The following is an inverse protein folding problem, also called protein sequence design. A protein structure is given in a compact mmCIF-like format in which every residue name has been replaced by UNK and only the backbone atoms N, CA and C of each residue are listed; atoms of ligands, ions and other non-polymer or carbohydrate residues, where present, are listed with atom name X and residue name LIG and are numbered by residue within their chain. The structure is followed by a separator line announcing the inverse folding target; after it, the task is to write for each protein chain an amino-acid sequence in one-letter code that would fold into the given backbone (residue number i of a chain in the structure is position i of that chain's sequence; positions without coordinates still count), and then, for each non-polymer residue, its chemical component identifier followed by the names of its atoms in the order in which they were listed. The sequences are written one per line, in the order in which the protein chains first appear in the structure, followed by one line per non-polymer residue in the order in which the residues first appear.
data_IF_407836801760
#
_entry.id   IF_407836801760
#
_cell.length_a   1.000
_cell.length_b   1.000
_cell.length_c   1.000
_cell.angle_alpha   90.00
_cell.angle_beta   90.00
_cell.angle_gamma   90.00
#
_symmetry.space_group_name_H-M   'P 1'
#
loop_
_entity.id
_entity.type
_entity.pdbx_description
1 polymer ?
#
# COMPACT_ATOMS: atom_id res chain seq x y z
N UNK A 1 38.80 40.28 -6.85
CA UNK A 1 38.68 38.79 -6.26
C UNK A 1 37.65 38.37 -5.92
N UNK A 2 36.78 37.84 -6.28
CA UNK A 2 35.45 37.43 -5.78
C UNK A 2 36.12 35.86 -5.39
N UNK A 3 35.58 36.25 -3.67
CA UNK A 3 35.51 34.72 -3.24
C UNK A 3 34.32 33.98 -3.41
N UNK A 4 34.44 32.63 -4.08
CA UNK A 4 33.65 31.52 -4.39
C UNK A 4 32.99 31.31 -2.88
N UNK A 5 32.00 31.74 -2.55
CA UNK A 5 31.30 30.84 -1.49
C UNK A 5 30.55 29.11 -2.27
N UNK A 6 31.51 28.42 -1.52
CA UNK A 6 31.40 27.20 -1.44
C UNK A 6 29.96 26.81 -1.04
N UNK A 7 29.36 26.62 -1.59
CA UNK A 7 27.88 25.89 -1.83
C UNK A 7 27.98 24.62 -0.55
N UNK A 8 27.23 25.36 0.57
CA UNK A 8 27.26 23.89 1.40
C UNK A 8 26.54 22.61 1.00
N UNK A 9 27.04 21.46 0.74
CA UNK A 9 26.17 20.17 -0.12
C UNK A 9 26.18 19.79 1.22
N UNK A 10 24.91 19.95 1.89
CA UNK A 10 24.54 19.10 2.78
C UNK A 10 24.16 17.50 2.35
N UNK A 11 24.58 17.33 3.04
CA UNK A 11 24.14 15.03 3.04
C UNK A 11 23.13 14.85 2.73
N UNK A 12 22.70 14.95 1.27
CA UNK A 12 21.40 14.55 0.43
C UNK A 12 21.38 13.08 0.84
N UNK A 13 20.65 11.98 1.90
CA UNK A 13 20.61 10.67 1.56
C UNK A 13 19.92 10.48 0.88
N UNK A 14 19.03 10.86 -0.05
CA UNK A 14 18.33 10.78 -1.16
C UNK A 14 18.45 11.58 -2.57
N UNK A 15 18.67 11.31 -3.34
CA UNK A 15 18.64 11.88 -4.86
C UNK A 15 17.40 11.33 -5.76
N UNK A 16 16.95 12.20 -6.66
CA UNK A 16 15.88 11.69 -7.79
C UNK A 16 16.86 12.57 -9.01
N UNK A 17 16.92 12.11 -10.18
CA UNK A 17 17.34 12.28 -11.35
C UNK A 17 15.65 12.35 -12.20
N UNK A 18 15.63 12.78 -12.79
CA UNK A 18 13.91 12.41 -13.93
C UNK A 18 14.46 12.22 -15.46
N UNK A 19 13.85 11.46 -15.66
CA UNK A 19 13.90 11.14 -16.77
C UNK A 19 13.60 12.06 -17.94
N UNK A 20 14.25 12.11 -18.69
CA UNK A 20 14.49 13.19 -20.29
C UNK A 20 13.31 13.36 -20.90
N UNK A 21 12.59 12.22 -21.25
CA UNK A 21 11.93 11.81 -22.26
C UNK A 21 10.60 11.08 -21.93
N UNK A 22 9.77 11.09 -22.40
CA UNK A 22 8.13 10.44 -22.14
C UNK A 22 8.69 8.52 -22.11
N UNK A 23 8.32 7.95 -21.15
CA UNK A 23 8.69 6.50 -20.99
C UNK A 23 9.59 6.30 -20.49
N UNK A 24 10.84 7.23 -19.90
CA UNK A 24 12.36 7.09 -19.70
C UNK A 24 11.66 7.13 -18.32
N UNK A 25 12.70 6.23 -17.68
CA UNK A 25 12.60 6.03 -16.21
C UNK A 25 13.57 6.97 -15.21
N UNK A 26 12.98 7.50 -14.20
CA UNK A 26 13.46 8.15 -13.39
C UNK A 26 14.57 7.12 -12.78
N UNK A 27 15.50 8.01 -12.17
CA UNK A 27 16.20 7.57 -11.16
C UNK A 27 15.97 8.36 -9.80
N UNK A 28 15.89 7.06 -8.40
CA UNK A 28 16.04 7.18 -7.25
C UNK A 28 17.39 7.10 -6.76
N UNK A 29 17.84 7.50 -6.15
CA UNK A 29 19.37 7.02 -4.94
C UNK A 29 19.62 7.66 -3.88
N UNK A 30 19.56 6.35 -3.22
CA UNK A 30 19.27 6.26 -1.80
C UNK A 30 20.80 5.99 -1.06
N UNK A 31 20.96 6.71 -0.75
CA UNK A 31 22.67 6.29 1.01
C UNK A 31 22.27 6.38 2.09
N UNK A 32 21.96 5.87 2.77
CA UNK A 32 21.62 5.97 4.27
C UNK A 32 22.36 4.72 5.32
N UNK A 33 22.31 5.26 6.33
CA UNK A 33 21.94 4.08 7.47
C UNK A 33 21.21 2.91 7.35
N UNK A 34 21.47 1.65 7.64
CA UNK A 34 20.80 0.10 7.07
C UNK A 34 19.55 0.06 8.10
N UNK A 35 18.69 -0.46 7.96
CA UNK A 35 17.61 -1.14 8.66
C UNK A 35 17.09 -2.69 8.38
N UNK A 36 16.75 -3.59 9.04
CA UNK A 36 16.03 -4.42 8.20
C UNK A 36 14.55 -4.28 7.97
N UNK A 37 13.82 -4.44 6.38
CA UNK A 37 13.26 -4.20 6.31
C UNK A 37 13.06 -2.50 5.19
N UNK A 38 13.49 -2.08 5.47
CA UNK A 38 13.91 -0.93 4.90
C UNK A 38 13.72 -1.22 3.17
N UNK A 39 14.21 -1.67 2.47
CA UNK A 39 13.60 -1.85 1.11
C UNK A 39 11.82 -2.14 0.94
N UNK A 40 11.65 -2.45 2.03
CA UNK A 40 9.90 -2.85 2.03
C UNK A 40 8.90 -1.35 2.38
N UNK A 41 9.76 -0.71 3.50
CA UNK A 41 9.74 0.96 3.20
C UNK A 41 9.83 1.88 2.11
N UNK A 42 10.80 1.73 1.58
CA UNK A 42 11.03 2.44 -0.21
C UNK A 42 10.11 2.12 -1.06
N UNK A 43 9.98 0.45 -1.11
CA UNK A 43 8.62 -0.25 -1.54
C UNK A 43 7.13 0.18 -1.73
N UNK A 44 7.03 0.24 -0.05
CA UNK A 44 5.46 0.92 0.16
C UNK A 44 5.69 2.29 -0.68
N UNK A 45 6.28 2.91 -0.28
CA UNK A 45 6.36 4.78 -0.38
C UNK A 45 5.87 4.86 -1.92
N UNK A 46 6.76 3.61 -2.59
CA UNK A 46 6.73 4.21 -4.15
C UNK A 46 5.33 3.84 -4.63
N UNK A 47 4.60 2.78 -4.28
CA UNK A 47 3.42 2.26 -4.29
C UNK A 47 1.99 3.27 -4.18
N UNK A 48 2.56 4.03 -2.90
CA UNK A 48 1.43 5.02 -2.20
C UNK A 48 1.90 6.18 -3.29
N UNK A 49 2.80 6.49 -3.64
CA UNK A 49 2.85 7.95 -5.01
C UNK A 49 3.02 7.45 -6.31
N UNK A 50 2.18 5.97 -6.22
CA UNK A 50 1.75 5.33 -7.68
C UNK A 50 3.27 5.40 -8.81
N UNK A 51 4.13 4.67 -8.42
CA UNK A 51 4.96 4.39 -9.43
C UNK A 51 5.70 2.99 -9.29
N UNK A 52 5.85 2.44 -10.41
CA UNK A 52 6.21 1.04 -10.43
C UNK A 52 8.10 1.45 -10.78
N UNK A 53 8.43 0.20 -10.14
CA UNK A 53 10.35 0.29 -10.42
C UNK A 53 10.16 -0.99 -11.66
N UNK A 54 11.39 -0.41 -12.33
CA UNK A 54 11.46 -1.40 -13.80
C UNK A 54 12.73 -1.92 -13.28
N UNK A 55 13.75 -0.89 -12.95
CA UNK A 55 14.99 -1.89 -12.22
C UNK A 55 14.96 -1.30 -10.77
N UNK A 56 15.91 -2.11 -10.15
CA UNK A 56 16.62 -1.59 -8.89
C UNK A 56 17.80 -2.43 -8.72
N UNK A 57 18.73 -1.96 -7.94
CA UNK A 57 20.11 -2.42 -7.42
C UNK A 57 19.97 -1.94 -6.03
N UNK A 58 20.37 -2.92 -5.01
CA UNK A 58 20.23 -3.06 -3.66
C UNK A 58 21.71 -2.87 -3.58
N UNK A 59 22.18 -2.49 -2.49
CA UNK A 59 23.72 -3.26 -1.85
C UNK A 59 23.71 -2.93 0.17
N UNK A 60 23.95 -3.45 0.78
CA UNK A 60 24.02 -3.02 1.97
C UNK A 60 25.81 -3.93 2.90
N UNK A 61 26.35 -3.16 3.34
CA UNK A 61 27.30 -3.64 4.34
C UNK A 61 26.75 -4.02 5.90
N UNK A 62 25.11 -4.00 5.94
CA UNK A 62 25.05 -4.45 7.39
C UNK A 62 24.87 -2.84 8.32
N UNK A 63 25.58 -1.76 7.94
CA UNK A 63 25.24 -0.92 8.37
C UNK A 63 25.19 0.58 7.59
N UNK A 64 25.53 0.62 6.48
CA UNK A 64 25.21 1.40 5.23
C UNK A 64 24.45 0.98 4.39
N UNK A 65 23.38 1.59 3.58
CA UNK A 65 22.67 0.46 2.44
C UNK A 65 23.09 1.74 1.50
N UNK A 66 23.06 1.17 -0.15
CA UNK A 66 22.85 2.15 -1.40
C UNK A 66 22.12 1.37 -2.10
N UNK A 67 21.28 2.16 -2.45
CA UNK A 67 20.02 1.58 -3.23
C UNK A 67 19.70 2.88 -4.80
N UNK A 68 19.77 1.96 -5.95
CA UNK A 68 19.55 2.84 -6.83
C UNK A 68 18.55 2.01 -7.37
N UNK A 69 17.09 2.68 -7.42
CA UNK A 69 15.60 2.14 -8.16
C UNK A 69 15.76 3.34 -9.73
N UNK A 70 14.89 3.11 -10.68
CA UNK A 70 14.48 3.25 -11.73
C UNK A 70 13.30 2.91 -11.73
N UNK A 71 12.61 4.44 -11.69
CA UNK A 71 10.83 4.29 -11.56
C UNK A 71 10.12 4.91 -12.40
N UNK A 72 8.88 3.92 -13.61
CA UNK A 72 8.26 4.76 -14.10
C UNK A 72 6.67 5.19 -13.32
N UNK A 73 6.04 6.14 -13.27
CA UNK A 73 4.32 6.61 -13.10
C UNK A 73 3.64 5.68 -14.07
N UNK A 74 2.73 5.19 -13.30
CA UNK A 74 1.76 3.71 -13.87
C UNK A 74 0.82 4.23 -15.26
N UNK A 75 0.18 5.46 -14.29
CA UNK A 75 -0.96 6.35 -15.47
C UNK A 75 -1.41 7.40 -14.83
N UNK A 76 -0.93 8.36 -14.87
CA UNK A 76 -0.85 9.65 -14.82
C UNK A 76 -2.28 9.97 -14.95
N UNK A 77 -3.45 9.32 -15.66
CA UNK A 77 -4.82 9.57 -15.39
C UNK A 77 -5.44 9.32 -14.32
N UNK A 78 -5.00 8.21 -13.55
CA UNK A 78 -5.62 7.61 -12.69
C UNK A 78 -4.47 8.53 -10.96
N UNK A 79 -3.42 8.20 -11.04
CA UNK A 79 -2.91 9.24 -10.17
C UNK A 79 -2.06 10.51 -9.72
N UNK A 80 -2.63 11.09 -10.81
CA UNK A 80 -2.36 12.38 -10.98
C UNK A 80 -0.77 12.35 -11.21
N UNK A 81 -0.25 13.40 -11.18
CA UNK A 81 1.85 13.97 -11.14
C UNK A 81 2.20 13.24 -10.01
N UNK A 82 2.77 12.85 -10.24
CA UNK A 82 3.83 12.63 -9.08
C UNK A 82 4.70 13.96 -8.27
N UNK A 83 4.61 13.86 -7.27
CA UNK A 83 4.99 15.25 -6.28
C UNK A 83 6.50 14.08 -5.65
N UNK A 84 7.30 14.55 -6.72
CA UNK A 84 8.85 14.53 -6.57
C UNK A 84 8.89 15.02 -4.94
N UNK A 85 8.93 15.77 -4.62
CA UNK A 85 9.28 17.00 -3.39
C UNK A 85 8.91 16.03 -2.28
N UNK A 86 7.77 15.60 -2.68
CA UNK A 86 6.98 15.14 -1.06
C UNK A 86 7.74 13.44 -1.26
N UNK A 87 8.00 12.61 -2.90
CA UNK A 87 8.89 11.81 -2.65
C UNK A 87 9.79 11.43 -1.65
N UNK A 88 10.70 12.58 -2.08
CA UNK A 88 12.08 12.52 -1.98
C UNK A 88 11.86 12.88 0.03
N UNK A 89 11.18 13.71 0.27
CA UNK A 89 10.99 13.78 1.85
C UNK A 89 10.47 13.23 2.26
N UNK A 90 9.49 11.76 1.88
CA UNK A 90 9.10 10.67 2.69
C UNK A 90 10.30 9.41 2.49
N UNK A 91 10.80 9.89 1.49
CA UNK A 91 11.62 8.51 1.37
C UNK A 91 13.39 8.46 2.27
N UNK A 92 13.43 10.07 2.45
CA UNK A 92 14.33 10.72 3.74
C UNK A 92 13.99 10.17 5.09
N UNK A 93 12.79 10.87 4.96
CA UNK A 93 12.26 10.30 6.65
C UNK A 93 12.10 8.96 7.21
N UNK A 94 12.24 8.22 6.41
CA UNK A 94 11.95 6.56 6.56
C UNK A 94 13.61 6.30 6.65
N UNK A 95 14.45 6.45 6.30
CA UNK A 95 15.69 6.35 6.38
C UNK A 95 16.69 7.04 7.89
N UNK A 96 17.02 5.81 8.19
CA UNK A 96 17.75 5.83 9.70
C UNK A 96 18.91 6.97 10.07
N UNK A 97 18.68 7.67 11.27
CA UNK A 97 19.61 8.54 11.58
C UNK A 97 20.91 8.34 11.75
N UNK A 98 22.02 9.21 11.08
CA UNK A 98 23.48 8.53 11.70
C UNK A 98 23.70 9.06 12.57
N UNK A 99 23.45 9.44 13.35
CA UNK A 99 23.42 9.16 14.83
C UNK A 99 22.86 7.78 15.98
N UNK A 100 21.84 7.49 14.86
CA UNK A 100 21.38 5.77 15.43
C UNK A 100 22.55 4.95 15.79
N UNK A 101 23.95 4.75 15.40
CA UNK A 101 24.81 4.31 15.43
C UNK A 101 25.74 3.89 17.01
N UNK A 102 24.73 5.56 17.46
CA UNK A 102 25.26 5.13 18.88
C UNK A 102 24.90 5.48 20.13
N UNK A 103 23.31 6.12 19.81
CA UNK A 103 22.07 6.04 20.92
C UNK A 103 21.15 4.92 20.58
N UNK A 104 20.59 3.98 21.38
CA UNK A 104 19.49 3.23 21.95
C UNK A 104 18.44 3.34 21.02
N UNK A 105 17.79 2.56 20.20
CA UNK A 105 17.04 2.48 19.32
C UNK A 105 15.47 3.71 19.64
N UNK A 106 15.49 4.57 18.89
CA UNK A 106 14.47 5.85 18.95
C UNK A 106 13.22 5.02 19.40
N UNK A 107 12.63 4.97 20.44
CA UNK A 107 11.09 4.51 21.20
C UNK A 107 10.33 4.54 20.02
N UNK A 108 9.73 3.23 19.18
CA UNK A 108 8.97 3.40 18.54
C UNK A 108 7.82 4.41 18.78
N UNK A 109 7.12 5.04 17.93
CA UNK A 109 6.30 6.52 18.53
C UNK A 109 4.67 5.46 19.16
N UNK A 110 4.98 5.88 19.98
CA UNK A 110 3.26 5.49 20.63
C UNK A 110 2.31 5.32 18.93
N UNK A 111 1.31 4.51 20.03
CA UNK A 111 0.00 4.65 18.87
C UNK A 111 -0.51 5.65 17.87
N UNK A 112 -0.35 5.83 16.59
CA UNK A 112 -1.08 7.48 16.40
C UNK A 112 -2.10 7.88 16.72
N UNK A 113 -2.16 8.94 17.23
CA UNK A 113 -3.53 9.56 17.90
C UNK A 113 -4.47 9.76 16.26
N UNK A 114 -5.62 8.88 16.47
CA UNK A 114 -6.61 8.79 15.63
C UNK A 114 -7.71 10.21 15.77
N UNK A 115 -8.14 10.68 14.31
CA UNK A 115 -8.94 11.50 14.56
C UNK A 115 -10.13 11.13 13.69
N UNK A 116 -11.53 11.57 13.93
CA UNK A 116 -12.65 11.02 12.97
C UNK A 116 -13.20 12.03 12.35
N UNK A 117 -12.80 11.95 10.65
CA UNK A 117 -13.40 13.04 10.04
C UNK A 117 -14.95 12.37 9.46
N UNK A 118 -15.76 13.80 9.74
CA UNK A 118 -17.04 13.36 9.24
C UNK A 118 -17.40 14.24 8.13
N UNK A 119 -17.53 13.40 7.06
CA UNK A 119 -17.82 13.87 5.46
C UNK A 119 -19.43 13.59 5.20
N UNK A 120 -19.72 14.81 4.88
CA UNK A 120 -21.78 15.08 4.85
C UNK A 120 -22.06 15.62 3.47
N UNK A 121 -22.44 15.12 2.58
CA UNK A 121 -22.47 15.63 1.08
C UNK A 121 -23.91 14.78 0.33
N UNK A 122 -23.83 15.52 -0.82
CA UNK A 122 -24.51 14.74 -1.74
C UNK A 122 -24.16 13.88 -2.06
N UNK A 123 -24.76 12.68 -2.14
CA UNK A 123 -24.47 10.91 -2.60
C UNK A 123 -24.50 10.81 -4.12
N UNK A 124 -22.93 10.73 -4.79
CA UNK A 124 -22.93 10.54 -5.72
C UNK A 124 -21.98 9.45 -5.83
N UNK A 125 -21.81 8.62 -7.22
CA UNK A 125 -20.80 8.01 -7.85
C UNK A 125 -19.43 8.55 -7.61
N UNK A 126 -18.87 7.75 -6.93
CA UNK A 126 -16.78 8.86 -7.12
C UNK A 126 -16.90 9.71 -5.65
N UNK A 127 -17.66 10.02 -5.19
CA UNK A 127 -17.90 10.80 -3.48
C UNK A 127 -16.64 10.37 -2.63
N UNK A 128 -16.80 8.74 -2.21
CA UNK A 128 -15.36 8.18 -1.53
C UNK A 128 -14.14 8.27 -2.54
N UNK A 129 -14.41 8.00 -3.25
CA UNK A 129 -12.74 7.56 -3.98
C UNK A 129 -12.32 9.41 -4.34
N UNK A 130 -13.00 10.49 -4.16
CA UNK A 130 -12.59 11.50 -4.35
C UNK A 130 -12.56 12.05 -2.90
N UNK A 131 -12.69 11.54 -1.73
CA UNK A 131 -12.56 11.94 -0.08
C UNK A 131 -11.22 11.15 -0.08
N UNK A 132 -11.69 9.88 -0.46
CA UNK A 132 -9.51 9.05 -0.19
C UNK A 132 -8.62 9.84 -1.11
N UNK A 133 -8.72 10.07 -2.29
CA UNK A 133 -7.87 11.13 -2.86
C UNK A 133 -6.92 11.97 -2.37
N UNK A 134 -7.70 13.33 -1.30
CA UNK A 134 -7.36 14.17 -0.97
C UNK A 134 -6.98 14.04 0.26
N UNK A 135 -7.53 13.26 1.00
CA UNK A 135 -6.62 12.87 2.28
C UNK A 135 -5.86 11.86 2.12
N UNK A 136 -5.21 11.21 0.94
CA UNK A 136 -3.80 11.31 0.61
C UNK A 136 -3.19 11.95 -0.12
N UNK A 137 -4.07 13.20 -0.06
CA UNK A 137 -2.92 14.25 -0.84
C UNK A 137 -2.57 15.46 0.31
N UNK A 138 -3.41 15.38 1.88
CA UNK A 138 -3.17 15.86 2.54
C UNK A 138 -2.00 14.65 3.86
N UNK A 139 -1.73 14.29 3.01
CA UNK A 139 -0.54 13.17 4.00
C UNK A 139 -1.32 12.38 5.29
N UNK A 140 -2.79 12.04 5.18
CA UNK A 140 -3.51 11.58 6.02
C UNK A 140 -3.57 9.98 6.09
N UNK A 141 -3.70 9.28 6.57
CA UNK A 141 -3.74 7.43 6.33
C UNK A 141 -5.22 7.56 7.18
N UNK A 142 -5.74 6.62 6.22
CA UNK A 142 -7.19 6.38 6.63
C UNK A 142 -6.91 4.48 7.32
N UNK A 143 -7.85 3.88 8.75
CA UNK A 143 -7.95 3.35 9.22
C UNK A 143 -9.47 2.58 8.97
N UNK A 144 -10.11 3.19 9.80
CA UNK A 144 -11.63 2.40 9.27
C UNK A 144 -12.23 3.88 8.45
N UNK A 145 -13.03 3.07 7.97
CA UNK A 145 -13.87 3.81 7.34
C UNK A 145 -15.67 2.93 7.29
N UNK A 146 -16.33 3.73 7.74
CA UNK A 146 -18.34 3.69 7.47
C UNK A 146 -18.73 5.03 7.08
N UNK A 147 -19.29 4.10 5.80
CA UNK A 147 -19.97 5.13 4.72
C UNK A 147 -21.42 4.51 4.85
N UNK A 148 -22.49 5.29 4.46
CA UNK A 148 -24.14 4.74 4.63
C UNK A 148 -24.73 6.30 3.86
N UNK A 149 -25.41 5.86 3.04
CA UNK A 149 -26.35 6.68 2.85
C UNK A 149 -27.66 6.86 3.06
N UNK A 150 -28.55 8.10 3.78
CA UNK A 150 -29.16 8.21 4.14
C UNK A 150 -30.78 8.19 2.79
N UNK A 151 -32.18 8.18 3.60
CA UNK A 151 -32.69 8.00 2.41
C UNK A 151 -33.41 9.18 2.10
N UNK A 152 -32.85 10.34 2.35
CA UNK A 152 -33.11 11.54 1.72
C UNK A 152 -31.56 12.12 0.56
N UNK A 153 -31.09 11.11 0.57
CA UNK A 153 -29.86 10.46 -0.45
C UNK A 153 -28.62 11.64 -0.04
N UNK A 154 -28.04 11.71 1.16
CA UNK A 154 -27.35 12.92 1.67
C UNK A 154 -26.04 11.45 2.09
N UNK A 155 -24.96 11.20 1.58
CA UNK A 155 -23.49 10.66 1.80
C UNK A 155 -23.55 11.35 3.24
N UNK A 156 -23.39 10.19 4.91
CA UNK A 156 -22.25 10.32 5.38
C UNK A 156 -20.91 9.78 5.65
N UNK A 157 -20.07 9.76 5.64
CA UNK A 157 -18.58 9.12 5.81
C UNK A 157 -18.15 9.35 6.70
N UNK A 158 -18.33 8.41 7.58
CA UNK A 158 -17.32 8.37 8.78
C UNK A 158 -15.73 8.06 8.66
N UNK A 159 -14.83 8.43 8.60
CA UNK A 159 -13.57 8.36 8.21
C UNK A 159 -12.40 8.31 9.55
N UNK A 160 -11.86 7.35 10.17
CA UNK A 160 -11.36 6.97 11.32
C UNK A 160 -9.38 7.32 10.70
N UNK A 161 -8.47 8.74 10.89
CA UNK A 161 -7.38 8.64 10.23
C UNK A 161 -6.35 9.00 11.11
N UNK A 162 -5.35 9.17 10.84
CA UNK A 162 -4.12 9.59 11.21
C UNK A 162 -3.35 10.58 10.77
N UNK A 163 -2.28 11.64 10.99
CA UNK A 163 -1.50 12.35 9.98
C UNK A 163 -0.03 11.46 10.00
N UNK A 164 0.30 11.49 8.86
CA UNK A 164 1.62 11.03 8.73
C UNK A 164 2.98 11.50 9.00
N UNK A 165 2.77 13.09 9.42
CA UNK A 165 3.63 13.83 9.85
C UNK A 165 4.38 13.58 11.25
N UNK A 166 3.53 12.62 11.97
CA UNK A 166 4.26 12.01 13.22
C UNK A 166 3.73 12.79 14.50
N UNK A 167 2.93 14.10 14.13
CA UNK A 167 2.41 14.76 14.92
C UNK A 167 1.73 14.35 16.14
N UNK A 168 1.84 14.22 17.01
CA UNK A 168 1.24 13.60 18.72
C UNK A 168 -0.23 14.37 18.82
N UNK A 169 -0.55 15.75 18.39
CA UNK A 169 -1.60 16.85 18.28
C UNK A 169 -1.90 17.06 17.19
N UNK A 170 -2.64 17.25 16.66
CA UNK A 170 -3.05 17.79 15.28
C UNK A 170 -3.09 19.52 15.46
N UNK A 171 -2.25 20.33 15.30
CA UNK A 171 -2.53 21.75 15.52
C UNK A 171 -3.75 22.04 14.83
N UNK A 172 -4.51 22.79 15.71
CA UNK A 172 -5.78 23.51 15.23
C UNK A 172 -5.88 24.08 13.92
N UNK A 173 -4.67 24.74 13.25
CA UNK A 173 -4.62 25.33 11.87
C UNK A 173 -4.68 24.39 10.70
N UNK A 174 -3.85 22.87 11.07
CA UNK A 174 -3.84 21.93 10.30
C UNK A 174 -5.20 21.23 9.83
N UNK A 175 -6.02 20.80 11.38
CA UNK A 175 -7.22 20.34 11.09
C UNK A 175 -8.11 21.39 10.33
N UNK A 176 -8.56 22.68 10.56
CA UNK A 176 -8.98 23.67 9.77
C UNK A 176 -9.00 23.44 8.11
N UNK A 177 -7.41 23.38 7.98
CA UNK A 177 -6.76 23.38 6.60
C UNK A 177 -7.49 22.05 6.12
N UNK A 178 -7.20 21.01 6.71
CA UNK A 178 -7.92 19.99 6.75
C UNK A 178 -9.43 19.93 5.92
N UNK A 179 -10.82 20.80 6.57
CA UNK A 179 -11.87 20.36 6.38
C UNK A 179 -12.13 21.83 5.31
N UNK A 180 -11.49 22.70 5.21
CA UNK A 180 -11.74 23.75 4.12
C UNK A 180 -11.28 22.47 2.81
N UNK A 181 -9.92 22.07 2.72
CA UNK A 181 -9.40 21.64 1.57
C UNK A 181 -10.11 20.47 1.04
N UNK A 182 -11.17 19.05 1.62
CA UNK A 182 -11.71 18.43 1.72
C UNK A 182 -13.30 19.07 1.25
N UNK A 183 -13.73 19.88 2.03
CA UNK A 183 -15.06 20.62 1.47
C UNK A 183 -14.48 21.62 -0.03
N UNK A 184 -13.64 21.80 -0.17
CA UNK A 184 -13.45 22.82 -1.24
C UNK A 184 -13.68 21.36 -2.82
N UNK A 185 -13.02 20.47 -2.23
CA UNK A 185 -13.02 19.50 -2.93
C UNK A 185 -14.39 19.05 -3.63
N UNK A 186 -15.33 18.93 -2.43
CA UNK A 186 -16.70 17.88 -2.53
C UNK A 186 -17.74 19.09 -3.18
N UNK A 187 -17.55 20.30 -3.04
CA UNK A 187 -18.54 21.10 -3.59
C UNK A 187 -19.41 22.06 -2.20
N UNK A 188 -20.24 22.84 -2.72
CA UNK A 188 -20.86 23.77 -2.13
C UNK A 188 -22.26 22.63 -1.35
N UNK A 189 -22.47 22.83 -0.42
CA UNK A 189 -23.57 21.95 1.26
C UNK A 189 -22.91 20.55 1.50
N UNK A 190 -21.26 20.71 1.19
CA UNK A 190 -20.71 19.92 2.15
C UNK A 190 -20.54 20.26 3.29
N UNK A 191 -20.33 19.35 4.60
CA UNK A 191 -20.14 19.74 5.97
C UNK A 191 -19.03 18.87 5.85
N UNK A 192 -18.16 19.25 6.81
CA UNK A 192 -16.89 18.29 6.97
C UNK A 192 -16.62 18.89 8.36
N UNK A 193 -16.39 17.93 9.21
CA UNK A 193 -16.38 18.03 10.58
C UNK A 193 -14.53 16.85 11.55
N UNK A 194 -14.13 17.68 11.80
CA UNK A 194 -12.88 16.80 12.52
C UNK A 194 -12.94 16.88 13.79
N UNK A 195 -12.76 15.69 14.26
CA UNK A 195 -12.80 15.12 15.83
C UNK A 195 -11.95 14.57 16.61
N UNK A 196 -10.99 14.09 17.55
CA UNK A 196 -10.25 13.84 18.35
C UNK A 196 -11.24 12.02 18.01
N UNK A 197 -10.75 11.08 17.67
CA UNK A 197 -11.40 9.87 17.99
C UNK A 197 -11.66 9.47 19.47
N UNK A 198 -12.89 9.06 19.88
CA UNK A 198 -13.51 8.72 20.92
C UNK A 198 -12.88 7.09 21.18
N UNK A 199 -13.36 6.78 22.29
CA UNK A 199 -12.75 5.22 22.74
C UNK A 199 -13.59 4.40 21.92
N UNK A 200 -15.00 4.83 21.31
CA UNK A 200 -15.94 4.14 21.01
C UNK A 200 -15.27 3.55 19.24
N UNK A 201 -14.71 4.24 18.58
CA UNK A 201 -13.92 3.57 17.90
C UNK A 201 -12.92 2.67 17.44
N UNK A 202 -12.69 2.20 18.72
CA UNK A 202 -11.68 1.64 19.18
C UNK A 202 -10.06 1.75 18.85
N UNK A 203 -9.14 0.63 19.11
CA UNK A 203 -7.62 1.01 18.57
C UNK A 203 -7.52 0.74 16.97
N UNK A 204 -6.45 0.67 16.91
CA UNK A 204 -6.12 -0.33 15.61
C UNK A 204 -5.39 -1.65 15.80
N UNK A 205 -6.21 -2.57 16.88
CA UNK A 205 -6.18 -3.65 17.02
C UNK A 205 -6.94 -4.78 15.79
N UNK A 206 -6.42 -5.59 15.73
CA UNK A 206 -7.48 -6.48 14.86
C UNK A 206 -8.20 -7.25 15.45
N UNK A 207 -9.34 -7.33 15.14
CA UNK A 207 -10.62 -8.23 15.95
C UNK A 207 -10.34 -9.41 15.62
N UNK A 208 -10.45 -10.42 16.88
CA UNK A 208 -10.41 -12.07 16.42
C UNK A 208 -11.13 -12.90 15.58
N UNK A 209 -12.20 -12.15 15.29
CA UNK A 209 -13.31 -12.67 14.55
C UNK A 209 -14.07 -11.73 13.21
N UNK A 210 -13.68 -12.50 12.00
CA UNK A 210 -14.85 -12.12 10.95
C UNK A 210 -15.46 -13.13 10.69
N UNK A 211 -16.88 -12.33 10.46
CA UNK A 211 -17.74 -13.15 10.36
C UNK A 211 -17.61 -14.46 9.01
N UNK A 212 -18.44 -15.63 9.43
CA UNK A 212 -17.92 -16.78 9.12
C UNK A 212 -18.29 -17.42 7.15
N UNK A 213 -19.17 -16.55 7.13
CA UNK A 213 -19.80 -16.08 5.64
C UNK A 213 -18.80 -14.98 4.61
N UNK A 214 -18.26 -14.14 5.61
CA UNK A 214 -17.20 -13.24 5.04
C UNK A 214 -15.91 -14.32 4.49
N UNK A 215 -15.78 -14.89 5.73
CA UNK A 215 -14.48 -15.67 5.98
C UNK A 215 -13.79 -16.56 4.60
N UNK A 216 -15.27 -17.58 4.72
CA UNK A 216 -15.84 -18.50 3.55
C UNK A 216 -15.37 -17.91 2.10
N UNK A 217 -15.86 -16.46 1.98
CA UNK A 217 -16.07 -16.05 0.49
C UNK A 217 -14.96 -15.42 0.36
N UNK A 218 -13.85 -15.41 0.87
CA UNK A 218 -12.18 -14.36 0.21
C UNK A 218 -11.22 -15.38 0.92
N UNK A 219 -11.38 -16.54 1.43
CA UNK A 219 -10.15 -17.50 1.67
C UNK A 219 -10.57 -18.76 1.37
N UNK A 220 -11.80 -19.10 1.22
CA UNK A 220 -11.73 -20.30 0.32
C UNK A 220 -11.52 -21.39 -0.41
N UNK A 221 -11.62 -19.81 -1.46
CA UNK A 221 -11.27 -20.22 -3.05
C UNK A 221 -10.00 -21.00 -3.00
N UNK A 222 -9.36 -21.54 -3.72
CA UNK A 222 -8.63 -21.81 -4.06
C UNK A 222 -7.12 -20.47 -4.75
N UNK A 223 -5.55 -21.13 -4.80
CA UNK A 223 -4.94 -19.93 -5.23
C UNK A 223 -4.91 -19.99 -6.50
N UNK A 224 -5.54 -18.78 -6.92
CA UNK A 224 -6.07 -17.92 -7.93
C UNK A 224 -4.91 -18.19 -9.26
N UNK A 225 -5.32 -18.20 -10.79
CA UNK A 225 -5.02 -18.84 -11.42
C UNK A 225 -3.73 -18.19 -12.32
N UNK A 226 -3.11 -17.70 -11.23
CA UNK A 226 -1.28 -17.21 -11.60
C UNK A 226 -0.38 -17.99 -11.46
N UNK A 227 0.42 -18.65 -13.09
CA UNK A 227 1.25 -19.96 -12.65
C UNK A 227 2.40 -18.94 -12.47
N UNK A 228 2.86 -18.56 -11.20
CA UNK A 228 4.13 -17.84 -10.50
C UNK A 228 5.06 -19.61 -10.29
N UNK A 229 6.25 -19.22 -11.16
CA UNK A 229 7.31 -19.87 -11.12
C UNK A 229 7.75 -20.23 -9.27
N UNK A 230 8.13 -22.08 -8.30
CA UNK A 230 8.21 -21.64 -7.33
C UNK A 230 9.96 -20.98 -7.45
N UNK A 231 10.00 -19.84 -6.29
CA UNK A 231 11.40 -19.04 -6.01
C UNK A 231 12.46 -20.21 -5.80
N UNK A 232 13.24 -19.82 -6.54
CA UNK A 232 14.55 -20.73 -6.33
C UNK A 232 15.37 -20.39 -5.68
N UNK A 233 15.80 -20.81 -4.60
CA UNK A 233 16.43 -20.74 -3.12
C UNK A 233 18.10 -21.62 -3.52
N UNK A 234 18.87 -21.18 -3.78
CA UNK A 234 19.99 -22.21 -3.79
C UNK A 234 21.32 -21.53 -2.53
N UNK A 235 22.31 -21.81 -2.39
CA UNK A 235 23.98 -21.99 -1.55
C UNK A 235 24.34 -22.06 -1.74
N UNK A 236 25.05 -22.11 -3.56
CA UNK A 236 25.97 -22.66 -4.05
C UNK A 236 26.75 -21.12 -4.89
N UNK A 237 26.13 -20.24 -4.71
CA UNK A 237 26.61 -19.07 -5.50
C UNK A 237 27.08 -17.54 -4.88
N UNK A 238 26.65 -17.81 -3.34
CA UNK A 238 27.53 -17.03 -2.36
C UNK A 238 28.03 -18.25 -0.95
N UNK A 239 29.24 -17.59 -0.41
CA UNK A 239 29.41 -18.40 0.66
C UNK A 239 28.67 -18.40 1.88
N UNK A 240 27.97 -16.57 2.06
CA UNK A 240 27.65 -16.05 2.93
C UNK A 240 26.27 -15.90 3.09
N UNK A 241 25.38 -16.49 1.96
CA UNK A 241 24.19 -15.60 1.75
C UNK A 241 23.54 -16.73 1.20
N UNK A 242 22.41 -16.64 1.43
CA UNK A 242 21.27 -17.64 0.46
C UNK A 242 20.64 -16.81 -0.76
N UNK A 243 20.95 -17.25 -1.64
CA UNK A 243 20.72 -16.94 -2.78
C UNK A 243 18.67 -16.71 -3.57
N UNK A 244 18.12 -15.75 -3.85
CA UNK A 244 17.08 -16.21 -3.91
C UNK A 244 16.55 -15.72 -5.39
N UNK A 245 16.42 -16.36 -6.29
CA UNK A 245 15.65 -16.46 -7.85
C UNK A 245 14.01 -16.43 -7.73
N UNK A 246 13.34 -15.14 -8.29
CA UNK A 246 12.03 -14.91 -8.67
C UNK A 246 11.63 -14.52 -9.97
N UNK A 247 10.73 -15.27 -10.75
CA UNK A 247 10.82 -14.74 -11.78
C UNK A 247 9.00 -14.77 -12.21
N UNK A 248 8.73 -13.42 -12.29
CA UNK A 248 7.22 -13.50 -12.85
C UNK A 248 6.77 -12.41 -13.37
N UNK A 249 5.36 -12.80 -14.00
CA UNK A 249 4.64 -11.13 -14.72
C UNK A 249 4.80 -10.07 -14.10
N UNK A 250 5.33 -8.98 -14.24
CA UNK A 250 5.17 -7.10 -13.44
C UNK A 250 4.16 -7.38 -13.09
N UNK A 251 3.23 -6.45 -12.03
CA UNK A 251 2.47 -6.54 -11.74
C UNK A 251 2.21 -5.11 -10.69
N UNK A 252 1.14 -4.48 -9.85
CA UNK A 252 1.29 -3.20 -9.12
C UNK A 252 1.57 -4.20 -7.87
N UNK A 253 2.58 -3.30 -7.38
CA UNK A 253 3.16 -3.69 -5.32
C UNK A 253 3.73 -5.16 -5.64
N UNK A 254 4.04 -5.60 -7.03
CA UNK A 254 5.23 -6.79 -6.70
C UNK A 254 6.69 -6.99 -5.95
N UNK A 255 7.15 -5.62 -6.45
CA UNK A 255 8.26 -5.33 -5.24
C UNK A 255 7.95 -4.83 -3.67
N UNK A 256 6.80 -4.33 -3.62
CA UNK A 256 6.56 -4.42 -2.48
C UNK A 256 5.62 -5.69 -1.41
N UNK A 257 5.20 -6.17 -2.40
CA UNK A 257 4.99 -7.71 -2.15
C UNK A 257 6.27 -8.60 -1.42
N UNK A 258 6.77 -8.31 -2.42
CA UNK A 258 8.27 -8.81 -2.16
C UNK A 258 8.92 -9.06 -1.06
N UNK A 259 9.33 -7.54 -1.09
CA UNK A 259 9.83 -6.95 0.21
C UNK A 259 9.67 -7.00 1.77
N UNK A 260 8.22 -7.24 1.62
CA UNK A 260 6.77 -7.12 2.35
C UNK A 260 7.49 -8.81 2.95
N UNK A 261 7.23 -9.74 2.13
CA UNK A 261 7.43 -10.92 2.56
C UNK A 261 8.84 -11.46 3.28
N UNK A 262 9.76 -10.91 2.77
CA UNK A 262 10.65 -11.02 3.40
C UNK A 262 10.88 -9.97 4.86
N UNK A 263 10.68 -9.13 4.89
CA UNK A 263 10.93 -7.77 6.08
C UNK A 263 9.90 -9.18 7.24
N UNK A 264 8.39 -9.11 6.66
CA UNK A 264 7.65 -10.65 8.04
C UNK A 264 8.49 -11.41 8.12
N UNK A 265 9.32 -11.75 7.64
CA UNK A 265 9.71 -13.24 8.20
C UNK A 265 11.09 -13.17 8.56
N UNK A 266 11.45 -11.96 9.30
CA UNK A 266 12.92 -11.10 9.34
C UNK A 266 13.86 -11.47 8.47
N UNK A 267 13.79 -11.31 7.70
CA UNK A 267 15.19 -11.71 6.14
C UNK A 267 15.34 -10.37 5.82
N UNK A 268 16.68 -10.39 6.13
CA UNK A 268 17.46 -9.41 5.44
C UNK A 268 18.18 -9.32 4.30
N UNK A 269 18.09 -8.42 3.45
CA UNK A 269 18.60 -8.45 1.71
C UNK A 269 20.03 -7.62 2.12
N UNK A 270 21.22 -8.58 1.90
CA UNK A 270 22.37 -7.94 1.12
C UNK A 270 22.72 -7.38 0.16
N UNK A 271 22.15 -7.62 -0.79
CA UNK A 271 22.23 -7.45 -2.10
C UNK A 271 21.01 -7.99 -3.04
N UNK A 272 20.45 -6.63 -3.89
CA UNK A 272 19.29 -6.98 -4.74
C UNK A 272 19.84 -6.75 -5.99
N UNK A 273 19.22 -7.62 -7.50
CA UNK A 273 18.69 -6.55 -8.29
C UNK A 273 17.37 -7.16 -8.65
N UNK A 274 16.74 -6.55 -9.46
CA UNK A 274 15.29 -6.25 -10.13
C UNK A 274 15.50 -5.71 -11.25
N UNK A 275 15.06 -6.98 -12.42
CA UNK A 275 15.11 -6.22 -13.72
C UNK A 275 13.42 -6.69 -14.18
N UNK A 276 12.59 -5.26 -14.62
CA UNK A 276 11.66 -6.11 -15.72
C UNK A 276 11.88 -6.14 -17.14
N UNK A 277 12.06 -7.07 -17.88
CA UNK A 277 12.11 -7.05 -19.07
C UNK A 277 10.76 -6.66 -20.62
N UNK A 278 11.32 -6.08 -21.37
CA UNK A 278 9.98 -5.87 -21.93
C UNK A 278 8.56 -6.37 -22.20
N UNK A 279 9.07 -7.54 -22.26
CA UNK A 279 7.62 -8.63 -22.25
C UNK A 279 6.89 -8.35 -20.88
N UNK A 280 7.44 -7.43 -20.36
CA UNK A 280 6.87 -7.79 -19.38
C UNK A 280 6.88 -8.18 -17.69
N UNK A 281 8.15 -9.31 -18.36
CA UNK A 281 8.34 -10.24 -17.44
C UNK A 281 9.66 -9.58 -16.29
N UNK A 282 9.57 -9.89 -14.64
CA UNK A 282 9.88 -9.43 -13.69
C UNK A 282 11.22 -10.44 -13.30
N UNK A 283 12.37 -10.11 -13.45
CA UNK A 283 13.46 -11.03 -12.61
C UNK A 283 14.23 -10.40 -11.55
N UNK A 284 13.73 -10.59 -10.24
CA UNK A 284 14.37 -10.54 -9.06
C UNK A 284 15.06 -11.45 -8.62
N UNK A 285 16.17 -10.79 -7.92
CA UNK A 285 17.69 -11.90 -7.89
C UNK A 285 18.12 -11.29 -6.61
N UNK A 286 18.09 -11.97 -5.35
CA UNK A 286 18.28 -11.22 -3.99
C UNK A 286 19.49 -12.24 -3.48
N UNK A 287 20.26 -11.61 -2.80
CA UNK A 287 21.54 -12.51 -1.31
C UNK A 287 20.33 -12.28 -0.12
N UNK A 288 20.13 -12.87 0.31
CA UNK A 288 19.34 -12.91 1.74
C UNK A 288 20.12 -13.65 2.98
N UNK A 289 19.54 -12.91 3.81
CA UNK A 289 19.99 -13.78 5.37
C UNK A 289 19.32 -13.94 6.23
N UNK A 290 18.92 -14.66 7.32
CA UNK A 290 18.00 -14.92 8.23
C UNK A 290 18.21 -14.47 9.74
N UNK A 291 18.27 -13.85 10.57
CA UNK A 291 18.57 -13.71 11.62
C UNK A 291 20.60 -13.50 11.35
N UNK A 292 20.92 -12.98 10.54
CA UNK A 292 22.82 -12.21 10.10
C UNK A 292 23.00 -13.64 9.42
N UNK A 293 22.24 -15.50 8.82
CA UNK A 293 23.24 -16.38 8.67
C UNK A 293 22.34 -16.33 7.37
N UNK A 294 23.42 -17.44 6.92
CA UNK A 294 22.41 -17.94 5.58
C UNK A 294 21.34 -19.18 5.97
N UNK A 295 20.87 -19.41 5.16
CA UNK A 295 19.11 -20.83 5.68
C UNK A 295 20.15 -21.86 4.94
N UNK A 296 20.82 -22.50 6.23
CA UNK A 296 21.45 -23.84 5.65
C UNK A 296 20.58 -24.95 5.64
N UNK A 297 19.67 -24.83 6.19
CA UNK A 297 18.54 -25.81 7.05
C UNK A 297 17.49 -26.21 5.58
N UNK A 298 16.96 -27.21 4.74
CA UNK A 298 16.04 -27.14 3.85
C UNK A 298 14.78 -26.94 4.49
N UNK A 299 13.90 -27.21 5.21
CA UNK A 299 12.34 -26.74 5.85
C UNK A 299 12.57 -25.40 5.94
N UNK A 300 13.65 -24.78 6.85
CA UNK A 300 13.31 -23.16 6.36
C UNK A 300 13.25 -22.58 5.05
N UNK A 301 14.10 -23.30 4.41
CA UNK A 301 13.91 -22.46 2.68
C UNK A 301 12.48 -22.91 2.05
N UNK A 302 12.00 -24.43 2.35
CA UNK A 302 10.97 -24.80 1.83
C UNK A 302 9.71 -23.65 2.34
N UNK A 303 9.97 -23.53 3.94
CA UNK A 303 8.76 -22.81 4.82
C UNK A 303 8.95 -21.36 3.85
N UNK A 304 9.80 -20.83 3.52
CA UNK A 304 10.14 -19.40 2.42
C UNK A 304 9.22 -19.28 1.55
N UNK A 305 9.78 -20.63 0.42
CA UNK A 305 9.39 -20.86 -0.83
C UNK A 305 7.59 -20.82 -1.27
N UNK A 306 7.13 -21.69 -0.31
CA UNK A 306 5.78 -21.93 -0.18
C UNK A 306 5.02 -20.36 0.10
N UNK A 307 5.95 -19.60 1.42
CA UNK A 307 5.38 -18.12 1.53
C UNK A 307 5.41 -17.68 0.90
N UNK A 308 6.57 -17.23 0.08
CA UNK A 308 6.70 -16.35 -1.08
C UNK A 308 5.80 -16.91 -2.37
N UNK A 309 5.13 -17.60 -2.39
CA UNK A 309 4.77 -18.13 -4.01
C UNK A 309 3.12 -18.21 -2.88
N UNK A 310 2.92 -17.97 -2.08
CA UNK A 310 1.29 -17.48 -1.65
C UNK A 310 1.21 -15.96 -1.82
N UNK A 311 2.05 -15.56 -1.20
CA UNK A 311 2.03 -13.92 -0.76
C UNK A 311 2.44 -13.70 -2.23
N UNK A 312 2.80 -13.93 -3.40
CA UNK A 312 3.12 -13.24 -5.01
C UNK A 312 2.19 -13.85 -5.48
N UNK A 313 1.47 -14.92 -5.39
CA UNK A 313 0.35 -14.82 -6.37
C UNK A 313 -0.58 -14.67 -6.22
N UNK A 314 -0.86 -14.51 -4.99
CA UNK A 314 -3.13 -13.89 -4.68
C UNK A 314 -2.50 -12.95 -3.57
N UNK A 315 -1.93 -11.86 -3.77
CA UNK A 315 -1.59 -10.90 -2.25
C UNK A 315 -2.94 -10.18 -2.21
N UNK A 316 -3.83 -10.00 -2.79
CA UNK A 316 -5.46 -9.45 -2.71
C UNK A 316 -6.29 -11.11 -2.93
N UNK A 317 -7.16 -10.93 -1.65
CA UNK A 317 -8.78 -11.83 -1.94
C UNK A 317 -9.72 -10.69 -2.44
N UNK A 318 -10.51 -11.22 -3.17
CA UNK A 318 -11.89 -10.54 -3.53
C UNK A 318 -12.76 -11.51 -4.05
N UNK A 319 -13.98 -11.31 -3.57
CA UNK A 319 -15.58 -11.73 -3.72
C UNK A 319 -16.33 -10.51 -3.86
N UNK A 320 -17.39 -11.10 -5.00
CA UNK A 320 -18.53 -10.58 -5.30
C UNK A 320 -19.89 -11.34 -5.08
N UNK A 321 -20.41 -11.08 -3.56
CA UNK A 321 -21.15 -12.01 -3.03
C UNK A 321 -22.60 -11.19 -2.83
N UNK A 322 -23.48 -12.26 -3.04
CA UNK A 322 -25.12 -12.17 -2.81
C UNK A 322 -25.54 -12.18 -1.59
N UNK A 323 -26.12 -11.20 -0.57
CA UNK A 323 -27.03 -11.50 0.80
C UNK A 323 -27.93 -10.63 0.62
N UNK A 324 -29.11 -11.88 0.01
CA UNK A 324 -30.51 -11.88 -0.29
C UNK A 324 -30.65 -10.40 -1.12
N UNK A 325 -31.07 -9.45 -1.19
CA UNK A 325 -31.42 -8.56 -2.20
C UNK A 325 -29.95 -7.89 -2.52
N UNK A 326 -28.99 -7.73 -1.29
CA UNK A 326 -27.58 -6.93 -1.49
C UNK A 326 -26.83 -7.61 -2.04
N UNK A 327 -25.66 -6.60 -2.69
CA UNK A 327 -24.61 -7.01 -3.42
C UNK A 327 -23.45 -6.46 -3.05
N UNK A 328 -22.61 -7.28 -2.40
CA UNK A 328 -21.49 -6.78 -1.63
C UNK A 328 -20.11 -7.12 -2.69
N UNK A 329 -19.48 -5.80 -2.74
CA UNK A 329 -17.84 -6.44 -2.96
C UNK A 329 -17.15 -6.43 -1.83
N UNK A 330 -16.31 -7.96 -1.78
CA UNK A 330 -15.50 -7.90 -0.75
C UNK A 330 -14.17 -8.05 -0.97
N UNK A 331 -13.04 -7.02 -0.33
CA UNK A 331 -11.43 -7.45 -0.86
C UNK A 331 -10.82 -7.59 0.65
N UNK A 332 -10.07 -8.30 0.64
CA UNK A 332 -8.97 -8.44 1.61
C UNK A 332 -7.87 -8.22 1.21
N UNK A 333 -6.94 -7.56 2.17
CA UNK A 333 -5.69 -6.86 1.96
C UNK A 333 -4.63 -7.78 3.40
N UNK A 334 -3.17 -7.82 2.26
CA UNK A 334 -2.60 -8.27 4.02
C UNK A 334 -1.88 -6.81 4.80
N UNK A 335 -2.06 -6.78 6.08
CA UNK A 335 -1.43 -5.95 7.07
C UNK A 335 0.21 -6.46 6.91
N UNK A 336 1.23 -5.47 7.06
CA UNK A 336 1.94 -5.78 7.39
C UNK A 336 2.68 -6.30 8.71
N UNK A 337 3.88 -6.79 9.47
CA UNK A 337 4.19 -7.28 10.58
C UNK A 337 3.66 -5.68 11.65
N UNK A 338 4.46 -4.47 10.57
CA UNK A 338 4.22 -3.89 11.87
C UNK A 338 3.08 -2.87 12.00
N UNK A 339 2.20 -3.04 11.52
CA UNK A 339 0.53 -3.00 11.38
C UNK A 339 0.09 -2.16 10.14
N UNK A 340 0.70 -1.59 9.34
CA UNK A 340 0.71 -0.99 8.26
C UNK A 340 0.04 -1.57 7.38
N UNK A 341 -1.63 -0.92 6.90
CA UNK A 341 -2.19 -1.94 5.61
C UNK A 341 -1.75 -1.77 4.53
N UNK A 342 -1.71 -2.51 3.35
CA UNK A 342 -1.19 -2.29 1.94
C UNK A 342 -1.49 -0.84 1.43
N UNK A 343 -0.89 -0.27 0.88
CA UNK A 343 -0.87 1.24 0.09
C UNK A 343 -2.36 1.14 -0.70
N UNK A 344 -3.37 2.13 -0.97
CA UNK A 344 -4.12 2.67 -1.91
C UNK A 344 -4.82 1.39 -2.27
N UNK A 345 -5.34 0.71 -1.32
CA UNK A 345 -6.31 -0.24 -1.78
C UNK A 345 -8.05 0.27 -1.80
N UNK A 346 -7.80 1.40 -0.90
CA UNK A 346 -9.70 1.93 -0.79
C UNK A 346 -9.45 2.97 -2.15
N UNK A 347 -8.28 3.71 -2.21
CA UNK A 347 -8.60 3.92 -3.40
C UNK A 347 -8.88 3.95 -4.81
N UNK A 348 -8.33 2.53 -5.00
CA UNK A 348 -8.08 1.59 -6.04
C UNK A 348 -9.53 0.75 -6.38
N UNK A 349 -9.76 0.42 -5.42
CA UNK A 349 -11.31 -0.45 -5.51
C UNK A 349 -12.55 0.59 -5.79
N UNK A 350 -12.07 1.79 -5.21
CA UNK A 350 -13.03 3.14 -5.54
C UNK A 350 -13.17 3.22 -6.68
N UNK A 351 -12.04 3.78 -6.70
CA UNK A 351 -11.90 4.06 -8.55
C UNK A 351 -12.58 2.70 -9.44
N UNK A 352 -12.07 1.85 -9.14
CA UNK A 352 -12.76 0.95 -10.28
C UNK A 352 -14.05 0.11 -10.20
N UNK A 353 -14.59 0.99 -9.39
CA UNK A 353 -16.57 0.84 -9.07
C UNK A 353 -16.82 1.82 -10.03
N UNK A 354 -16.15 3.21 -9.86
CA UNK A 354 -16.64 4.47 -9.95
C UNK A 354 -16.12 4.68 -11.51
N UNK A 355 -14.95 4.10 -12.39
CA UNK A 355 -14.89 4.23 -13.47
C UNK A 355 -15.30 3.73 -14.53
N UNK A 356 -15.76 4.19 -15.80
CA UNK A 356 -16.66 2.96 -16.77
C UNK A 356 -15.84 1.62 -17.26
N UNK A 357 -16.38 1.02 -17.65
CA UNK A 357 -17.99 0.78 -17.81
C UNK A 357 -18.86 0.95 -16.81
N UNK A 358 -18.66 0.77 -15.36
CA UNK A 358 -19.74 0.42 -14.44
C UNK A 358 -20.12 1.58 -13.62
N UNK A 359 -19.70 2.70 -13.09
CA UNK A 359 -19.67 3.41 -12.14
C UNK A 359 -20.80 3.27 -11.63
N UNK A 360 -20.47 2.40 -10.61
CA UNK A 360 -21.78 1.80 -9.34
C UNK A 360 -21.69 2.43 -8.41
N UNK A 361 -22.01 3.34 -7.51
CA UNK A 361 -22.39 3.53 -5.92
C UNK A 361 -22.10 2.88 -5.24
N UNK A 362 -21.94 3.33 -4.35
CA UNK A 362 -21.38 2.97 -3.26
C UNK A 362 -22.62 3.32 -1.68
N UNK A 363 -23.63 2.02 -1.91
CA UNK A 363 -24.54 2.82 -0.58
C UNK A 363 -23.62 2.62 0.95
N UNK A 364 -23.06 1.62 1.25
CA UNK A 364 -22.39 1.58 2.24
C UNK A 364 -20.89 1.03 2.03
N UNK A 365 -20.00 1.58 3.12
CA UNK A 365 -18.57 0.97 2.77
C UNK A 365 -18.31 0.84 4.37
N UNK A 366 -17.65 -0.87 4.71
CA UNK A 366 -16.94 -0.49 6.40
C UNK A 366 -15.09 -1.59 5.48
N UNK A 367 -14.35 -0.74 6.41
CA UNK A 367 -13.18 -1.09 6.50
C UNK A 367 -12.70 -1.52 7.99
N UNK A 368 -12.36 -3.09 8.12
CA UNK A 368 -12.21 -3.77 9.50
C UNK A 368 -10.85 -4.32 9.45
N UNK A 369 -9.89 -4.87 10.46
CA UNK A 369 -8.88 -5.36 10.63
C UNK A 369 -9.16 -6.57 11.31
N UNK A 370 -8.78 -7.54 10.44
CA UNK A 370 -9.06 -8.96 11.22
C UNK A 370 -7.71 -10.10 11.47
N UNK A 371 -7.92 -11.34 12.26
CA UNK A 371 -7.06 -11.92 12.23
C UNK A 371 -7.84 -13.30 11.45
N UNK A 372 -7.26 -14.23 10.52
CA UNK A 372 -7.69 -14.96 9.91
C UNK A 372 -6.27 -15.79 10.00
N UNK A 373 -6.44 -17.36 10.16
CA UNK A 373 -5.51 -18.44 10.09
C UNK A 373 -4.21 -17.91 10.47
N UNK A 374 -3.66 -16.82 11.64
CA UNK A 374 -2.91 -16.49 12.82
C UNK A 374 -2.62 -15.25 11.42
N UNK A 375 -3.04 -14.67 10.63
CA UNK A 375 -2.66 -13.67 9.62
C UNK A 375 -3.35 -12.18 9.71
N UNK A 376 -2.76 -11.44 10.01
CA UNK A 376 -3.58 -9.95 9.67
C UNK A 376 -4.32 -9.54 8.28
N UNK A 377 -5.42 -9.06 8.64
CA UNK A 377 -6.64 -9.19 7.28
C UNK A 377 -6.91 -7.53 7.36
N UNK A 378 -6.86 -6.58 6.17
CA UNK A 378 -7.55 -5.44 6.32
C UNK A 378 -8.66 -5.89 5.30
N UNK A 379 -10.24 -5.95 6.07
CA UNK A 379 -10.73 -6.65 4.74
C UNK A 379 -12.02 -5.23 4.78
N UNK A 380 -12.14 -4.93 3.44
CA UNK A 380 -13.00 -4.11 2.95
C UNK A 380 -14.27 -4.56 2.49
N UNK A 381 -15.03 -4.32 2.85
CA UNK A 381 -16.90 -4.51 2.50
C UNK A 381 -17.36 -3.65 1.59
N UNK A 382 -18.30 -3.21 0.61
CA UNK A 382 -18.96 -2.54 -0.48
C UNK A 382 -20.32 -2.67 -0.57
N UNK A 383 -21.32 -2.03 -0.15
CA UNK A 383 -22.59 -2.83 -0.54
C UNK A 383 -22.70 -1.95 -1.76
N UNK A 384 -22.98 -2.21 -2.62
CA UNK A 384 -23.08 -1.73 -4.18
C UNK A 384 -24.41 -1.36 -4.47
N UNK A 385 -25.36 -0.14 -5.09
CA UNK A 385 -26.02 0.15 -5.20
C UNK A 385 -25.75 -0.63 -6.65
N UNK A 386 -27.15 -1.09 -7.19
CA UNK A 386 -28.08 -1.37 -8.84
C UNK A 386 -28.64 -0.29 -8.90
N UNK A 387 -27.90 -0.24 -10.58
CA UNK A 387 -28.51 0.32 -11.41
C UNK A 387 -29.39 0.14 -12.55
N UNK A 388 -30.13 0.38 -13.21
CA UNK A 388 -31.24 -0.24 -14.30
C UNK A 388 -30.66 -0.73 -15.47
N UNK A 389 -29.36 -0.37 -15.71
CA UNK A 389 -28.53 -0.94 -16.53
C UNK A 389 -27.52 -1.74 -16.33
N UNK A 390 -27.22 -2.20 -15.25
CA UNK A 390 -26.63 -3.21 -14.19
C UNK A 390 -27.02 -3.77 -13.66
N UNK A 391 -27.36 -5.36 -13.86
CA UNK A 391 -27.69 -6.43 -12.89
C UNK A 391 -26.50 -6.93 -12.67
N UNK A 392 -26.88 -6.55 -10.83
CA UNK A 392 -25.65 -7.29 -9.96
C UNK A 392 -25.50 -8.51 -9.25
N UNK A 393 -26.96 -9.21 -9.72
CA UNK A 393 -27.14 -10.58 -9.56
C UNK A 393 -26.79 -11.82 -10.31
N UNK A 394 -26.22 -10.70 -11.73
CA UNK A 394 -25.55 -12.03 -12.94
C UNK A 394 -24.64 -11.91 -12.72
N UNK A 395 -24.25 -13.56 -12.58
CA UNK A 395 -22.88 -13.93 -11.91
C UNK A 395 -21.67 -13.42 -13.59
N UNK A 396 -21.82 -13.23 -14.54
CA UNK A 396 -21.02 -12.48 -15.75
C UNK A 396 -21.19 -11.02 -15.21
N UNK A 397 -21.63 -10.43 -14.73
CA UNK A 397 -21.39 -9.16 -14.34
C UNK A 397 -20.57 -8.88 -12.99
N UNK A 398 -20.68 -9.90 -12.39
CA UNK A 398 -19.68 -10.06 -10.93
C UNK A 398 -18.72 -10.59 -11.05
N UNK A 399 -18.25 -11.12 -12.46
CA UNK A 399 -16.89 -11.58 -12.77
C UNK A 399 -16.03 -10.75 -13.30
N UNK A 400 -16.67 -9.77 -14.50
CA UNK A 400 -16.48 -8.59 -14.94
C UNK A 400 -16.10 -7.34 -13.82
N UNK A 401 -16.88 -7.24 -13.01
CA UNK A 401 -16.58 -6.26 -11.56
C UNK A 401 -15.20 -6.95 -11.19
N UNK A 402 -15.28 -8.24 -10.79
CA UNK A 402 -13.97 -8.80 -10.14
C UNK A 402 -12.63 -8.82 -11.07
N UNK A 403 -12.94 -9.06 -12.09
CA UNK A 403 -11.99 -8.65 -13.00
C UNK A 403 -11.40 -6.98 -13.27
N UNK A 404 -12.10 -6.59 -13.06
CA UNK A 404 -11.85 -5.04 -13.41
C UNK A 404 -10.72 -4.08 -12.20
N UNK A 405 -11.61 -4.51 -10.70
CA UNK A 405 -10.99 -4.25 -9.48
C UNK A 405 -9.68 -5.16 -9.07
N UNK A 406 -9.78 -6.16 -9.81
CA UNK A 406 -8.26 -6.93 -9.46
C UNK A 406 -7.12 -6.19 -10.52
N UNK A 407 -7.69 -6.10 -12.24
CA UNK A 407 -6.75 -5.19 -12.88
C UNK A 407 -6.36 -3.26 -12.24
N UNK A 408 -7.01 -2.74 -11.59
CA UNK A 408 -6.89 -1.56 -10.87
C UNK A 408 -5.92 -1.73 -9.83
N UNK A 409 -6.15 -2.78 -9.13
CA UNK A 409 -5.66 -3.06 -7.78
C UNK A 409 -4.16 -4.15 -8.00
N UNK A 410 -4.06 -4.35 -9.24
CA UNK A 410 -2.72 -5.46 -9.43
C UNK A 410 -2.20 -4.74 -10.98
N UNK A 411 -2.65 -4.28 -11.50
CA UNK A 411 -2.29 -3.25 -12.50
C UNK A 411 -2.70 -4.31 -14.10
#
# INVERSE_FOLDING_TARGET
MGVVRMKDQGDEFVSVRRGQGAGEPSEITVNCPDKIGLGCDFARILLEVGLTVVRGDLSTDGRWCFVVLWVVPRSTSIYGEVNWKLLKQRLAAVCPSPHGVLLPPEPVPDKPQLFLLQVSAVDRTGLLNLVTQKLWELELTIHKVKVSTSPEGKAVNLLLISDKRGIQSLEKERGELICEKVRLSLGGGTEVKLTLAGPEYGGLDCAPYLPPSVSKDLFDEGFGNMTLKLPELDNYVSPVHTFMHLECANRKGLFYDCMRTLKDNNIQVAFGRITTQEKGLCDVNLFILKDGKKIEEPLKQDTLRETLLRELTNPLRLSVVTRGPDTELLVAAPIEACGRGRPRVLFDVTYALMDKPFGICIFKADIGRHVVEKRAWEVYRFLLIEKPDLNLTDPKIRKEIIKNVKKILMG
#
